data_IF_036596841373
#
_entry.id   IF_036596841373
#
_cell.length_a   1.000
_cell.length_b   1.000
_cell.length_c   1.000
_cell.angle_alpha   90.00
_cell.angle_beta   90.00
_cell.angle_gamma   90.00
#
_symmetry.space_group_name_H-M   'P 1'
#
loop_
_entity.id
_entity.type
_entity.pdbx_description
1 polymer ?
#
# COMPACT_ATOMS: atom_id res chain seq x y z
N UNK A 1 4.64 3.38 11.79
CA UNK A 1 3.57 3.27 10.23
C UNK A 1 2.81 2.61 10.11
N UNK A 2 1.74 2.45 9.46
CA UNK A 2 0.74 1.15 9.80
C UNK A 2 1.23 -0.36 8.80
N UNK A 3 1.28 -0.90 9.24
CA UNK A 3 1.64 -2.11 8.75
C UNK A 3 0.12 -3.20 8.60
N UNK A 4 -0.27 -3.57 7.55
CA UNK A 4 -0.88 -5.05 7.29
C UNK A 4 -0.04 -6.15 7.80
N UNK A 5 -0.85 -7.30 8.62
CA UNK A 5 -0.53 -8.48 8.98
C UNK A 5 -0.07 -9.37 7.09
N UNK A 6 0.61 -10.46 7.25
CA UNK A 6 0.33 -11.54 5.53
C UNK A 6 -0.88 -11.67 5.47
N UNK A 7 -1.92 -12.22 6.44
CA UNK A 7 -3.27 -12.50 6.84
C UNK A 7 -4.32 -11.34 6.13
N UNK A 8 -4.07 -9.97 6.89
CA UNK A 8 -4.50 -8.90 6.65
C UNK A 8 -4.65 -8.45 4.90
N UNK A 9 -3.08 -9.09 4.47
CA UNK A 9 -2.86 -8.39 3.16
C UNK A 9 -3.38 -9.09 2.51
N UNK A 10 -3.67 -10.87 2.83
CA UNK A 10 -4.14 -11.21 1.65
C UNK A 10 -5.65 -10.99 1.65
N UNK A 11 -6.42 -10.82 2.59
CA UNK A 11 -7.48 -10.01 3.02
C UNK A 11 -8.35 -9.54 2.39
N UNK A 12 -7.31 -8.18 2.14
CA UNK A 12 -7.56 -7.09 0.85
C UNK A 12 -7.44 -7.65 -0.41
N UNK A 13 -6.64 -8.35 -0.47
CA UNK A 13 -6.69 -8.41 -1.99
C UNK A 13 -7.61 -9.53 -2.46
N UNK A 14 -7.85 -10.22 -1.31
CA UNK A 14 -9.26 -11.33 -2.06
C UNK A 14 -9.56 -10.16 -2.76
N UNK A 15 -10.32 -9.62 -1.87
CA UNK A 15 -11.70 -8.85 -2.04
C UNK A 15 -10.95 -7.29 -3.26
N UNK A 16 -10.16 -7.67 -4.30
CA UNK A 16 -10.00 -6.89 -5.02
C UNK A 16 -9.78 -8.11 -6.54
N UNK A 17 -10.69 -7.38 -7.33
CA UNK A 17 -10.46 -7.99 -8.69
C UNK A 17 -10.00 -7.33 -9.74
N UNK A 18 -9.70 -7.86 -11.02
CA UNK A 18 -8.89 -7.15 -12.37
C UNK A 18 -7.62 -6.59 -12.11
N UNK A 19 -7.38 -5.24 -12.72
CA UNK A 19 -6.34 -4.01 -12.94
C UNK A 19 -5.93 -3.90 -11.81
N UNK A 20 -7.26 -4.02 -10.24
CA UNK A 20 -6.74 -2.89 -9.26
C UNK A 20 -5.67 -4.21 -8.38
N UNK A 21 -6.32 -5.43 -8.84
CA UNK A 21 -6.08 -6.83 -7.90
C UNK A 21 -4.38 -6.82 -8.57
N UNK A 22 -4.07 -6.83 -9.53
CA UNK A 22 -2.86 -7.00 -10.45
C UNK A 22 -1.76 -5.88 -9.65
N UNK A 23 -2.01 -4.43 -9.57
CA UNK A 23 -1.40 -3.28 -9.33
C UNK A 23 -1.24 -3.41 -7.56
N UNK A 24 -2.21 -3.93 -7.28
CA UNK A 24 -1.99 -3.84 -5.28
C UNK A 24 -1.11 -4.99 -5.05
N UNK A 25 -1.02 -5.97 -6.02
CA UNK A 25 0.49 -7.72 -5.80
C UNK A 25 1.20 -6.75 -6.51
N UNK A 26 1.78 -5.82 -7.32
CA UNK A 26 2.60 -5.16 -7.37
C UNK A 26 3.40 -4.02 -6.21
N UNK A 27 2.11 -2.90 -5.77
CA UNK A 27 2.67 -1.92 -4.31
C UNK A 27 3.00 -3.09 -3.41
N UNK A 28 2.50 -4.14 -3.16
CA UNK A 28 3.03 -5.54 -1.75
C UNK A 28 4.58 -6.13 -2.29
N UNK A 29 4.11 -6.50 -3.87
CA UNK A 29 4.96 -7.67 -3.91
C UNK A 29 6.34 -7.37 -4.04
N UNK A 30 6.34 -5.44 -5.03
CA UNK A 30 8.04 -5.28 -6.01
C UNK A 30 7.55 -3.96 -5.02
N UNK A 31 6.96 -3.38 -3.82
CA UNK A 31 7.14 -2.44 -2.80
C UNK A 31 6.76 -1.39 -3.41
N UNK A 32 6.46 -0.82 -4.83
CA UNK A 32 6.11 0.37 -5.70
C UNK A 32 5.51 1.07 -4.79
N UNK A 33 5.44 2.68 -4.67
CA UNK A 33 4.80 3.74 -5.08
C UNK A 33 3.48 3.49 -5.39
N UNK A 34 2.63 4.17 -5.71
CA UNK A 34 1.51 4.21 -5.99
C UNK A 34 1.75 5.02 -7.83
N UNK A 35 2.25 6.06 -7.47
CA UNK A 35 2.39 6.50 -9.14
C UNK A 35 3.50 5.79 -9.89
N UNK A 36 4.34 5.28 -8.87
CA UNK A 36 5.59 4.33 -9.54
C UNK A 36 4.65 3.06 -10.28
N UNK A 37 4.02 2.17 -9.48
CA UNK A 37 3.18 1.37 -10.23
C UNK A 37 1.97 1.87 -11.58
N UNK A 38 1.55 2.87 -11.10
CA UNK A 38 0.80 3.72 -12.27
C UNK A 38 1.68 3.89 -13.64
N UNK A 39 2.75 4.43 -13.22
CA UNK A 39 3.46 5.15 -14.55
C UNK A 39 4.34 3.56 -15.35
N UNK A 40 4.73 2.73 -14.43
CA UNK A 40 5.31 2.12 -15.16
C UNK A 40 5.25 1.65 -16.80
N UNK A 41 6.30 1.58 -17.57
CA UNK A 41 6.06 1.20 -19.30
C UNK A 41 6.40 -0.22 -19.32
N UNK A 42 6.15 -1.06 -20.13
CA UNK A 42 6.18 -1.79 -20.77
C UNK A 42 7.76 -2.50 -20.81
N UNK A 43 8.49 -1.78 -21.21
CA UNK A 43 10.01 -1.62 -21.37
C UNK A 43 10.51 -1.90 -19.76
N UNK A 44 9.64 -1.25 -18.77
CA UNK A 44 10.11 -1.26 -17.26
C UNK A 44 10.57 -2.84 -16.96
N UNK A 45 9.36 -3.60 -17.48
CA UNK A 45 8.82 -4.79 -16.99
C UNK A 45 10.26 -6.03 -17.66
N UNK A 46 11.13 -6.87 -16.94
CA UNK A 46 11.88 -7.80 -17.25
C UNK A 46 11.28 -9.02 -16.55
N UNK A 47 10.79 -10.00 -17.54
CA UNK A 47 10.14 -11.20 -17.19
C UNK A 47 11.52 -12.16 -16.98
N UNK A 48 12.15 -12.47 -18.02
CA UNK A 48 13.79 -13.29 -18.00
C UNK A 48 14.16 -12.70 -16.76
N UNK A 49 14.80 -11.98 -16.31
CA UNK A 49 15.57 -11.32 -15.03
C UNK A 49 15.13 -11.76 -13.99
N UNK A 50 13.18 -11.34 -14.02
CA UNK A 50 12.51 -11.53 -12.92
C UNK A 50 12.55 -10.10 -12.01
N UNK A 51 12.63 -8.82 -12.71
CA UNK A 51 12.48 -7.61 -12.33
C UNK A 51 12.04 -6.42 -12.82
N UNK A 52 11.35 -5.43 -12.15
CA UNK A 52 10.95 -4.30 -12.40
C UNK A 52 11.88 -2.85 -12.51
N UNK A 53 12.38 -2.07 -13.54
CA UNK A 53 13.47 -0.95 -13.56
C UNK A 53 12.21 0.05 -13.10
N UNK A 54 12.29 0.62 -11.99
CA UNK A 54 11.63 1.89 -11.36
C UNK A 54 12.42 3.33 -11.66
N UNK A 55 11.68 3.89 -12.84
CA UNK A 55 11.99 4.83 -13.55
C UNK A 55 12.05 6.09 -12.49
N UNK A 56 13.01 7.02 -12.49
CA UNK A 56 12.41 7.85 -11.39
C UNK A 56 11.89 9.00 -12.03
N UNK A 57 11.40 9.98 -11.24
CA UNK A 57 11.12 11.45 -11.49
C UNK A 57 12.63 12.52 -11.30
N UNK A 58 12.09 13.58 -11.81
CA UNK A 58 13.51 14.90 -11.52
C UNK A 58 13.58 14.41 -9.91
N UNK A 59 14.95 14.85 -9.50
CA UNK A 59 15.57 14.30 -8.36
C UNK A 59 15.99 12.86 -8.04
N UNK A 60 15.37 11.68 -8.04
CA UNK A 60 15.15 10.35 -7.53
C UNK A 60 16.33 9.63 -8.70
N UNK A 61 16.66 9.05 -8.68
CA UNK A 61 17.30 7.74 -8.37
C UNK A 61 16.57 6.64 -9.42
N UNK A 62 16.66 6.00 -10.28
CA UNK A 62 16.11 4.97 -11.10
C UNK A 62 16.73 3.69 -10.40
N UNK A 63 15.65 2.41 -10.06
CA UNK A 63 16.42 1.38 -9.06
C UNK A 63 15.65 0.50 -9.59
N UNK A 64 16.07 -0.66 -9.65
CA UNK A 64 15.46 -1.89 -9.41
C UNK A 64 15.02 -2.99 -8.62
N UNK A 65 13.92 -3.44 -8.69
CA UNK A 65 13.19 -3.99 -7.46
C UNK A 65 12.15 -5.46 -8.13
N UNK A 66 12.41 -6.27 -7.36
CA UNK A 66 11.73 -7.75 -8.10
C UNK A 66 10.45 -7.28 -8.35
N UNK A 67 10.08 -8.71 -9.24
CA UNK A 67 8.87 -9.11 -10.07
C UNK A 67 8.06 -10.25 -9.15
N UNK A 68 7.29 -10.29 -8.93
CA UNK A 68 6.86 -11.14 -7.93
C UNK A 68 6.36 -12.44 -8.63
N UNK A 69 6.72 -13.62 -8.41
CA UNK A 69 6.32 -14.84 -9.31
C UNK A 69 4.68 -14.93 -9.62
N UNK A 70 3.93 -14.55 -8.86
CA UNK A 70 2.65 -14.30 -8.64
C UNK A 70 2.28 -13.89 -9.45
N UNK A 71 2.62 -12.74 -9.71
CA UNK A 71 1.72 -11.40 -10.95
C UNK A 71 2.12 -12.00 -12.40
N UNK A 72 3.30 -12.72 -12.32
CA UNK A 72 4.15 -12.79 -13.79
C UNK A 72 3.08 -13.53 -14.83
N UNK A 73 2.47 -14.36 -14.73
CA UNK A 73 1.04 -14.93 -15.89
C UNK A 73 0.06 -14.19 -15.71
N UNK A 74 -0.61 -13.38 -14.68
CA UNK A 74 -1.59 -12.66 -14.77
C UNK A 74 -1.08 -11.15 -15.52
N UNK A 75 0.55 -10.77 -15.05
CA UNK A 75 1.04 -9.85 -15.79
C UNK A 75 1.37 -9.63 -17.61
N UNK A 76 1.41 -11.47 -17.98
CA UNK A 76 1.83 -11.59 -19.66
C UNK A 76 0.59 -11.18 -19.69
N UNK A 77 -0.73 -12.02 -19.40
CA UNK A 77 -2.37 -11.60 -19.79
C UNK A 77 -2.70 -10.37 -20.37
N UNK A 78 -2.52 -9.71 -19.16
CA UNK A 78 -2.91 -8.13 -18.92
C UNK A 78 -2.19 -7.29 -19.76
N UNK A 79 -0.88 -7.37 -20.09
CA UNK A 79 -0.09 -6.92 -21.33
C UNK A 79 -0.21 -7.47 -22.71
N UNK A 80 -0.78 -8.79 -22.92
CA UNK A 80 -1.05 -8.87 -24.46
C UNK A 80 -2.76 -8.38 -24.60
N UNK A 81 -3.35 -8.28 -23.63
CA UNK A 81 -5.22 -7.61 -23.76
C UNK A 81 -4.47 -6.08 -23.90
N UNK A 82 -3.53 -4.93 -23.55
CA UNK A 82 -3.03 -4.18 -23.60
C UNK A 82 -2.16 -3.54 -24.83
N UNK A 83 -1.33 -4.81 -25.55
CA UNK A 83 -1.06 -4.69 -26.65
C UNK A 83 -2.08 -4.65 -27.47
N UNK A 84 -3.28 -5.75 -27.58
CA UNK A 84 -4.53 -5.53 -28.57
C UNK A 84 -5.24 -4.35 -28.44
N UNK A 85 -5.06 -3.51 -27.27
CA UNK A 85 -5.43 -2.02 -27.21
C UNK A 85 -4.84 -1.42 -28.11
N UNK A 86 -3.50 -1.44 -27.91
CA UNK A 86 -2.33 -0.51 -28.70
C UNK A 86 -2.47 -0.42 -29.84
N UNK A 87 -2.36 -1.68 -30.61
CA UNK A 87 -2.85 -2.01 -31.84
C UNK A 87 -3.84 -1.32 -32.29
N UNK A 88 -5.06 -1.82 -31.93
CA UNK A 88 -6.20 -0.72 -32.45
C UNK A 88 -6.39 1.33 -32.10
N UNK A 89 -5.72 1.16 -31.46
CA UNK A 89 -5.69 2.74 -30.94
C UNK A 89 -4.50 3.10 -32.21
N UNK A 90 -3.27 2.67 -32.85
CA UNK A 90 -2.98 3.07 -33.30
C UNK A 90 -3.25 2.60 -34.97
N UNK A 91 -3.90 1.53 -35.07
CA UNK A 91 -4.55 1.37 -36.83
C UNK A 91 -5.52 2.61 -36.61
N UNK A 92 -6.12 3.02 -35.41
CA UNK A 92 -7.18 4.58 -35.83
C UNK A 92 -6.72 5.81 -35.61
N UNK A 93 -5.42 5.30 -35.80
CA UNK A 93 -4.28 7.38 -35.65
C UNK A 93 -4.05 7.40 -34.34
N UNK A 94 -4.14 7.13 -33.31
CA UNK A 94 -4.19 7.65 -32.40
C UNK A 94 -2.76 6.23 -31.43
N UNK A 95 -2.90 5.57 -30.10
CA UNK A 95 -1.62 4.96 -29.75
C UNK A 95 -0.68 5.92 -29.19
N UNK A 96 -0.88 7.26 -29.05
CA UNK A 96 0.52 8.15 -28.59
C UNK A 96 0.38 8.37 -27.14
N UNK A 97 1.68 8.75 -26.32
CA UNK A 97 1.69 8.74 -25.16
C UNK A 97 2.18 9.68 -24.68
N UNK A 98 3.04 9.83 -23.96
CA UNK A 98 3.65 11.10 -23.39
C UNK A 98 5.24 10.80 -23.04
N UNK A 99 6.06 11.34 -23.36
CA UNK A 99 7.69 10.57 -23.60
C UNK A 99 7.80 11.70 -22.18
N UNK A 100 9.10 11.17 -21.38
CA UNK A 100 9.98 11.92 -20.62
C UNK A 100 10.72 12.61 -20.87
N UNK A 101 10.66 14.26 -20.61
CA UNK A 101 11.25 15.27 -21.34
C UNK A 101 11.60 15.40 -22.54
N UNK A 102 13.04 15.91 -22.79
CA UNK A 102 13.06 15.88 -24.95
C UNK A 102 12.74 14.63 -25.57
N UNK A 103 12.79 13.80 -24.89
CA UNK A 103 12.72 12.43 -25.78
C UNK A 103 11.79 12.11 -26.82
N UNK A 104 10.58 13.00 -26.19
CA UNK A 104 9.40 13.56 -27.65
C UNK A 104 10.18 13.52 -28.89
N UNK A 105 11.32 15.16 -28.83
CA UNK A 105 12.09 15.49 -29.62
C UNK A 105 13.10 14.97 -30.42
N UNK A 106 13.60 14.24 -29.76
CA UNK A 106 14.92 12.94 -30.29
C UNK A 106 14.54 11.97 -30.61
N UNK A 107 13.33 11.75 -30.44
CA UNK A 107 13.07 10.22 -31.16
C UNK A 107 11.18 10.17 -31.64
N UNK A 108 11.00 11.24 -32.52
CA UNK A 108 9.38 11.66 -32.58
C UNK A 108 8.30 10.22 -32.88
N UNK A 109 9.00 9.14 -33.40
CA UNK A 109 7.88 7.91 -33.33
C UNK A 109 7.69 7.15 -31.88
N UNK A 110 8.70 7.48 -31.06
CA UNK A 110 8.90 6.54 -29.71
C UNK A 110 7.68 6.54 -28.73
N UNK A 111 6.88 7.41 -29.16
CA UNK A 111 5.11 7.48 -28.04
C UNK A 111 4.32 6.77 -28.96
N UNK A 112 4.53 5.61 -30.20
CA UNK A 112 3.69 5.02 -30.74
C UNK A 112 4.17 4.14 -30.34
N UNK A 113 5.45 3.64 -30.13
CA UNK A 113 6.33 1.88 -29.86
C UNK A 113 5.72 1.48 -28.57
N UNK A 114 5.77 0.57 -28.47
CA UNK A 114 4.93 -0.67 -27.56
C UNK A 114 5.59 -0.41 -26.46
N UNK A 115 7.14 -0.37 -26.95
CA UNK A 115 7.79 -0.04 -25.04
C UNK A 115 7.84 0.62 -24.14
N UNK A 116 7.18 1.99 -25.06
CA UNK A 116 7.06 2.83 -24.41
C UNK A 116 5.49 3.34 -23.58
N UNK A 117 4.51 2.05 -23.75
CA UNK A 117 3.37 2.12 -23.65
C UNK A 117 3.21 1.85 -22.44
N UNK A 118 2.23 2.77 -21.54
CA UNK A 118 1.73 2.24 -19.97
C UNK A 118 1.25 0.60 -19.83
N UNK A 119 1.77 -0.01 -18.43
CA UNK A 119 1.30 -1.13 -18.05
C UNK A 119 0.04 -1.08 -17.76
N UNK A 120 -0.27 0.26 -17.38
CA UNK A 120 -1.80 0.20 -17.10
C UNK A 120 -2.38 1.67 -17.28
N UNK A 121 -2.41 1.24 -18.57
CA UNK A 121 -3.39 2.33 -19.36
C UNK A 121 -4.68 2.75 -18.85
N UNK A 122 -5.14 4.40 -19.34
CA UNK A 122 -6.82 4.69 -18.85
C UNK A 122 -7.53 3.87 -20.04
N UNK A 123 -9.01 4.07 -19.56
CA UNK A 123 -9.51 3.07 -20.44
C UNK A 123 -10.04 4.08 -21.72
N UNK A 124 -9.72 5.73 -21.41
CA UNK A 124 -10.54 6.09 -22.38
C UNK A 124 -9.24 7.40 -22.89
N UNK A 125 -9.32 7.37 -24.26
CA UNK A 125 -8.53 8.69 -24.62
C UNK A 125 -8.40 9.98 -24.59
N UNK A 126 -7.55 10.70 -24.49
CA UNK A 126 -7.86 12.57 -24.60
C UNK A 126 -7.19 13.01 -25.78
N UNK A 127 -7.62 14.10 -26.43
CA UNK A 127 -6.82 14.55 -27.19
C UNK A 127 -5.86 15.86 -26.52
N UNK A 128 -4.61 15.59 -27.03
CA UNK A 128 -3.82 16.51 -26.55
C UNK A 128 -3.83 18.21 -26.96
N UNK A 129 -3.57 18.94 -26.05
CA UNK A 129 -4.17 20.36 -26.90
C UNK A 129 -3.23 21.04 -27.78
N UNK A 130 -2.11 20.46 -27.27
CA UNK A 130 -0.69 21.46 -27.95
C UNK A 130 -0.56 20.59 -29.57
N UNK A 131 -0.84 19.36 -29.44
CA UNK A 131 -0.19 18.63 -30.71
C UNK A 131 -1.39 17.95 -31.54
N UNK A 132 -2.78 18.29 -30.67
CA UNK A 132 -3.78 17.38 -31.47
C UNK A 132 -3.77 16.06 -31.52
N UNK A 133 -2.98 15.52 -30.66
CA UNK A 133 -2.31 13.62 -30.75
C UNK A 133 -4.04 13.29 -29.61
N UNK A 134 -4.09 11.87 -30.37
CA UNK A 134 -5.37 11.21 -29.33
C UNK A 134 -4.09 10.00 -28.51
N UNK A 135 -4.01 10.43 -27.40
CA UNK A 135 -3.02 10.02 -26.38
C UNK A 135 -3.71 9.07 -25.21
N UNK A 136 -3.50 8.17 -24.84
CA UNK A 136 -3.62 7.59 -23.44
C UNK A 136 -2.71 7.32 -22.69
N UNK A 137 -3.46 8.23 -21.34
CA UNK A 137 -2.37 8.27 -19.93
C UNK A 137 -2.35 7.04 -19.37
N UNK A 138 -1.75 6.84 -18.67
CA UNK A 138 -1.89 6.05 -17.23
C UNK A 138 -3.19 5.51 -16.45
N UNK A 139 -3.59 5.19 -15.88
CA UNK A 139 -4.67 4.86 -15.21
C UNK A 139 -4.55 5.94 -13.75
N UNK A 140 -5.79 6.48 -14.00
CA UNK A 140 -5.45 7.35 -12.99
C UNK A 140 -5.52 7.18 -11.43
N UNK A 141 -4.93 7.39 -10.79
CA UNK A 141 -4.40 6.27 -9.60
C UNK A 141 -5.62 6.34 -8.36
N UNK A 142 -6.30 7.21 -8.71
CA UNK A 142 -7.45 7.43 -7.87
C UNK A 142 -8.64 5.81 -8.21
N UNK A 143 -8.13 5.47 -8.81
CA UNK A 143 -8.74 4.13 -9.20
C UNK A 143 -8.53 2.92 -8.22
N UNK A 144 -7.15 3.02 -8.60
CA UNK A 144 -6.51 2.11 -7.55
C UNK A 144 -6.92 2.93 -5.72
N UNK A 145 -6.85 3.96 -5.65
CA UNK A 145 -7.51 4.08 -4.30
C UNK A 145 -8.44 3.69 -3.91
N UNK A 146 -9.49 4.46 -5.09
CA UNK A 146 -10.63 3.60 -3.84
C UNK A 146 -11.49 2.65 -3.96
N UNK A 147 -10.37 1.19 -5.15
CA UNK A 147 -10.22 -0.03 -5.13
C UNK A 147 -9.64 -0.39 -3.72
N UNK A 148 -8.37 -0.03 -2.93
CA UNK A 148 -7.86 -0.63 -1.65
C UNK A 148 -9.10 0.09 -0.84
N UNK A 149 -9.22 1.34 -0.89
CA UNK A 149 -10.23 1.62 0.12
C UNK A 149 -11.64 1.21 0.53
N UNK A 150 -11.83 0.84 -0.50
CA UNK A 150 -13.41 -0.35 -0.31
C UNK A 150 -12.82 -1.61 -0.15
N UNK A 151 -11.71 -2.32 -0.67
CA UNK A 151 -11.22 -3.69 -0.69
C UNK A 151 -10.91 -3.86 1.48
N UNK A 152 -10.29 -2.94 1.90
CA UNK A 152 -9.77 -2.27 3.37
C UNK A 152 -11.61 -2.78 3.91
N UNK A 153 -12.32 -2.14 3.82
CA UNK A 153 -13.42 -2.16 4.10
C UNK A 153 -13.79 -3.06 4.55
N UNK A 154 -14.31 -4.07 3.37
CA UNK A 154 -14.62 -5.61 3.04
C UNK A 154 -14.10 -6.31 3.70
N UNK A 155 -13.03 -6.27 3.84
CA UNK A 155 -11.85 -7.34 4.48
C UNK A 155 -12.46 -7.07 6.03
N UNK A 156 -12.98 -5.91 6.50
CA UNK A 156 -12.80 -5.61 7.95
C UNK A 156 -11.94 -5.23 8.68
N UNK A 157 -11.22 -4.72 8.01
CA UNK A 157 -10.04 -3.82 8.77
C UNK A 157 -9.78 -2.84 9.19
N UNK A 158 -9.61 -2.66 10.52
CA UNK A 158 -9.95 -1.17 11.35
C UNK A 158 -8.28 -0.29 11.36
N UNK A 159 -7.91 -0.99 10.65
CA UNK A 159 -6.91 0.02 10.51
C UNK A 159 -6.77 1.02 9.51
N UNK A 160 -6.27 1.93 9.68
CA UNK A 160 -6.47 3.25 8.39
C UNK A 160 -5.52 2.83 7.31
N UNK A 161 -5.65 1.81 6.74
CA UNK A 161 -4.65 1.32 5.45
C UNK A 161 -5.05 1.50 4.12
N UNK A 162 -4.09 2.28 3.23
CA UNK A 162 -4.46 2.27 1.96
C UNK A 162 -3.21 2.14 1.09
N UNK A 163 -2.83 2.17 0.17
CA UNK A 163 -1.81 1.89 -1.06
C UNK A 163 -0.41 1.95 -0.42
N UNK A 164 0.06 3.46 0.05
CA UNK A 164 1.09 3.60 1.01
C UNK A 164 1.62 2.05 1.74
N UNK A 165 0.56 1.47 2.66
CA UNK A 165 0.28 0.83 3.38
C UNK A 165 0.99 -0.52 2.90
N UNK A 166 0.44 -1.13 2.23
CA UNK A 166 1.45 -2.06 0.88
C UNK A 166 2.80 -2.03 0.97
N UNK A 167 3.19 -0.75 0.78
CA UNK A 167 4.83 -0.96 0.45
C UNK A 167 5.38 -0.64 1.75
N UNK A 168 4.91 -0.36 2.71
CA UNK A 168 5.16 -0.44 4.38
C UNK A 168 5.11 -1.64 4.75
N UNK A 169 4.21 -2.48 4.23
CA UNK A 169 3.91 -3.78 4.84
C UNK A 169 5.27 -4.79 4.20
N UNK A 170 5.23 -4.60 3.01
CA UNK A 170 6.43 -5.27 2.25
C UNK A 170 7.86 -5.19 2.86
N UNK A 171 8.33 -3.72 2.94
CA UNK A 171 9.44 -3.59 3.92
C UNK A 171 9.49 -4.25 5.13
N UNK A 172 8.77 -4.16 5.72
CA UNK A 172 8.51 -4.93 7.31
C UNK A 172 8.33 -6.33 7.25
N UNK A 173 7.76 -6.75 6.09
CA UNK A 173 8.07 -8.32 5.85
C UNK A 173 9.25 -8.78 5.74
N UNK A 174 9.84 -8.22 4.74
CA UNK A 174 11.12 -8.48 4.18
C UNK A 174 12.26 -8.35 5.57
N UNK A 175 12.19 -7.61 6.04
CA UNK A 175 12.73 -7.54 7.54
C UNK A 175 12.71 -8.52 8.67
N UNK A 176 11.37 -8.79 8.79
CA UNK A 176 10.92 -9.76 9.60
C UNK A 176 11.36 -11.47 8.98
N UNK A 177 11.34 -11.53 7.40
CA UNK A 177 11.82 -12.52 6.83
C UNK A 177 13.38 -12.71 7.41
N UNK A 178 13.92 -11.57 7.76
CA UNK A 178 15.75 -11.88 7.82
C UNK A 178 16.44 -11.03 7.04
N UNK A 179 16.09 -10.20 5.71
CA UNK A 179 16.70 -9.65 4.76
C UNK A 179 16.97 -8.76 5.90
N UNK A 180 18.49 -8.26 4.97
CA UNK A 180 19.32 -6.84 5.39
C UNK A 180 18.77 -5.85 5.14
N UNK A 181 18.78 -4.71 6.10
CA UNK A 181 17.96 -3.07 5.64
C UNK A 181 18.67 -2.47 4.49
N UNK A 182 19.59 -3.00 4.26
CA UNK A 182 20.66 -2.53 3.19
C UNK A 182 19.62 -2.81 1.73
N UNK A 183 19.61 -3.79 1.83
CA UNK A 183 18.90 -4.90 0.46
C UNK A 183 17.20 -4.14 0.64
N UNK A 184 16.68 -3.60 1.82
CA UNK A 184 15.15 -3.43 1.34
C UNK A 184 15.49 -1.80 0.99
N UNK A 185 16.47 -1.16 1.76
CA UNK A 185 16.38 0.27 1.24
C UNK A 185 16.70 0.60 -0.10
N UNK A 186 17.43 -0.69 -0.62
CA UNK A 186 17.77 -0.40 -2.16
C UNK A 186 16.56 -0.91 -3.23
N UNK A 187 15.74 -1.89 -2.69
CA UNK A 187 14.91 -1.95 -3.62
C UNK A 187 13.51 -0.98 -2.91
N UNK A 188 13.59 -0.65 -2.28
CA UNK A 188 12.54 0.54 -1.86
C UNK A 188 13.11 1.98 -2.97
N UNK A 189 14.27 2.13 -2.71
CA UNK A 189 14.99 3.59 -3.46
C UNK A 189 15.33 4.60 -2.31
N UNK A 190 15.35 4.18 -1.37
CA UNK A 190 15.38 5.21 -0.11
C UNK A 190 16.97 5.68 -0.11
N UNK A 191 16.97 6.97 -0.31
CA UNK A 191 18.43 7.65 -0.64
C UNK A 191 19.00 7.56 1.03
N UNK A 192 18.76 7.49 1.60
CA UNK A 192 18.81 7.47 3.01
C UNK A 192 18.64 5.65 4.13
N UNK A 193 19.08 5.78 4.38
CA UNK A 193 18.62 4.20 5.17
C UNK A 193 17.97 4.68 6.20
N UNK A 194 18.18 6.09 7.17
CA UNK A 194 16.66 6.39 7.89
C UNK A 194 15.57 6.20 7.56
N UNK A 195 15.58 6.26 6.33
CA UNK A 195 14.06 6.37 5.86
C UNK A 195 13.05 5.22 5.90
N UNK A 196 14.44 4.18 5.47
CA UNK A 196 14.34 2.17 5.87
C UNK A 196 14.12 2.13 7.25
N UNK A 197 14.89 2.74 8.21
CA UNK A 197 14.58 2.47 9.49
C UNK A 197 13.59 2.77 10.35
N UNK A 198 12.61 3.76 9.92
CA UNK A 198 11.20 3.57 10.47
C UNK A 198 10.40 2.27 10.13
N UNK A 199 11.38 1.46 9.48
CA UNK A 199 10.39 0.24 9.81
C UNK A 199 11.49 -1.19 10.56
N UNK A 200 12.63 -0.70 10.98
CA UNK A 200 13.28 -1.76 11.82
C UNK A 200 12.64 -1.40 13.52
N UNK A 201 11.70 -0.24 13.95
CA UNK A 201 10.69 -0.33 14.77
C UNK A 201 9.89 -1.45 15.46
N UNK A 202 9.76 -1.70 14.17
CA UNK A 202 8.46 -2.74 14.27
C UNK A 202 9.36 -3.74 14.20
N UNK A 203 10.34 -4.36 14.07
CA UNK A 203 11.24 -5.87 14.29
C UNK A 203 11.59 -5.80 15.20
N UNK A 204 12.25 -4.77 16.06
CA UNK A 204 12.36 -4.75 17.86
C UNK A 204 10.81 -5.57 18.15
N UNK A 205 10.90 -6.49 18.67
CA UNK A 205 10.10 -7.96 19.03
C UNK A 205 8.81 -7.15 19.03
N UNK A 206 8.67 -6.41 19.50
CA UNK A 206 7.37 -5.39 19.78
C UNK A 206 6.86 -5.78 20.98
N UNK A 207 6.11 -5.03 22.49
CA UNK A 207 5.89 -5.53 22.91
C UNK A 207 5.14 -7.02 23.05
N UNK A 208 5.16 -7.63 21.88
CA UNK A 208 5.06 -9.09 22.25
C UNK A 208 5.71 -10.41 22.54
N UNK A 209 7.59 -9.94 22.65
CA UNK A 209 8.33 -10.28 22.96
C UNK A 209 8.72 -9.94 24.35
N UNK A 210 8.03 -8.99 24.80
CA UNK A 210 8.36 -8.54 26.28
C UNK A 210 7.24 -9.35 27.30
N UNK A 211 7.37 -10.56 28.27
CA UNK A 211 6.93 -10.84 29.02
C UNK A 211 5.77 -9.36 29.65
N UNK A 212 4.74 -9.83 29.73
CA UNK A 212 4.24 -8.84 30.30
C UNK A 212 4.43 -8.74 32.13
N UNK A 213 4.65 -8.02 32.95
CA UNK A 213 4.29 -8.20 34.51
C UNK A 213 3.32 -8.76 35.31
N UNK A 214 2.22 -8.41 34.50
CA UNK A 214 0.58 -9.44 34.48
C UNK A 214 0.62 -10.47 34.39
N UNK A 215 1.37 -10.87 33.22
CA UNK A 215 1.47 -12.76 32.97
C UNK A 215 1.96 -13.38 34.05
N UNK A 216 2.53 -12.77 35.02
CA UNK A 216 3.59 -13.45 36.19
C UNK A 216 2.25 -13.52 37.32
N UNK A 217 1.37 -12.36 37.32
CA UNK A 217 0.55 -12.75 38.53
C UNK A 217 -0.66 -13.54 38.34
N UNK A 218 -0.70 -14.28 37.13
CA UNK A 218 -1.56 -15.97 37.26
C UNK A 218 -1.04 -16.90 37.93
N UNK A 219 0.63 -16.82 38.38
CA UNK A 219 1.21 -18.21 38.93
C UNK A 219 1.04 -18.17 40.58
N UNK A 220 0.37 -17.41 41.21
CA UNK A 220 0.32 -17.44 42.79
C UNK A 220 -1.10 -17.45 43.24
N UNK A 221 -1.80 -17.46 42.69
CA UNK A 221 -3.19 -18.16 43.11
C UNK A 221 -4.08 -19.00 42.12
N UNK A 222 -3.87 -20.08 41.90
CA UNK A 222 -4.74 -20.97 41.15
C UNK A 222 -6.46 -21.10 41.93
N UNK A 223 -6.97 -20.03 41.93
CA UNK A 223 -8.23 -20.09 43.11
C UNK A 223 -8.83 -18.57 42.57
N UNK A 224 -8.53 -18.06 41.79
CA UNK A 224 -9.15 -16.62 41.89
C UNK A 224 -9.64 -15.96 40.16
N UNK A 225 -10.32 -16.56 39.37
CA UNK A 225 -10.85 -15.95 37.99
C UNK A 225 -10.62 -14.53 37.98
N UNK A 226 -10.03 -14.17 37.33
CA UNK A 226 -9.58 -12.18 36.96
C UNK A 226 -10.89 -12.08 35.95
N UNK A 227 -12.27 -12.68 35.81
CA UNK A 227 -13.21 -12.54 34.86
C UNK A 227 -14.46 -12.25 36.22
N UNK A 228 -14.37 -10.96 37.00
CA UNK A 228 -16.16 -10.74 37.36
C UNK A 228 -15.49 -9.52 37.34
N UNK A 229 -15.55 -8.93 36.15
CA UNK A 229 -16.45 -7.18 35.63
C UNK A 229 -17.34 -7.27 36.26
N UNK A 230 -17.66 -6.78 37.40
CA UNK A 230 -19.51 -6.68 38.09
C UNK A 230 -20.22 -6.29 36.70
N UNK A 231 -21.20 -6.65 36.46
CA UNK A 231 -22.65 -6.70 35.67
C UNK A 231 -22.87 -4.84 36.30
N UNK A 232 -22.63 -4.22 36.09
CA UNK A 232 -22.99 -2.39 36.65
C UNK A 232 -24.67 -2.71 36.40
N UNK A 233 -25.92 -3.75 36.90
CA UNK A 233 -27.15 -3.93 36.81
C UNK A 233 -27.39 -4.08 38.20
N UNK A 234 -26.09 -4.42 39.28
CA UNK A 234 -26.84 -4.89 40.47
C UNK A 234 -25.85 -3.88 41.84
N UNK A 235 -25.82 -2.69 41.68
CA UNK A 235 -25.96 -2.06 43.18
C UNK A 235 -27.22 -1.56 43.75
N UNK A 236 -27.27 -1.33 44.78
CA UNK A 236 -28.15 -1.10 45.25
C UNK A 236 -28.26 0.40 45.80
N UNK A 237 -29.49 0.94 45.12
CA UNK A 237 -29.37 2.96 44.85
C UNK A 237 -29.25 3.17 47.32
N UNK A 238 -27.92 4.01 46.90
CA UNK A 238 -28.17 4.35 48.27
C UNK A 238 -29.27 5.39 48.08
N UNK A 239 -29.75 5.09 49.25
CA UNK A 239 -30.66 6.48 49.69
C UNK A 239 -30.08 7.32 50.62
N UNK A 240 -30.27 8.61 49.48
CA UNK A 240 -29.63 9.46 50.63
C UNK A 240 -30.51 10.28 51.59
N UNK A 241 -30.05 9.57 52.92
CA UNK A 241 -30.31 10.26 54.17
C UNK A 241 -30.16 12.19 53.96
N UNK A 242 -31.10 12.91 54.09
CA UNK A 242 -30.91 14.24 54.23
C UNK A 242 -30.78 14.54 55.80
N UNK A 243 -29.49 15.00 55.85
CA UNK A 243 -28.95 15.52 56.93
C UNK A 243 -29.18 17.30 56.65
N UNK A 244 -30.18 17.70 57.55
CA UNK A 244 -30.75 18.93 57.65
C UNK A 244 -29.04 19.93 58.24
N UNK A 245 -28.83 20.93 57.75
CA UNK A 245 -27.78 22.27 58.38
C UNK A 245 -28.76 22.98 58.83
N UNK A 246 -28.69 23.31 60.13
CA UNK A 246 -29.16 24.21 61.00
C UNK A 246 -28.00 25.42 60.98
N UNK A 247 -27.99 26.66 61.18
CA UNK A 247 -27.20 27.50 61.26
C UNK A 247 -27.00 28.33 62.27
N UNK A 248 -25.89 28.25 63.29
CA UNK A 248 -25.61 29.17 64.29
C UNK A 248 -23.93 29.42 64.23
N UNK A 249 -23.51 30.64 63.91
CA UNK A 249 -23.79 31.92 64.65
C UNK A 249 -22.50 31.71 65.50
N UNK A 250 -21.95 33.31 64.75
CA UNK A 250 -20.53 33.66 65.42
C UNK A 250 -19.87 34.36 66.98
N UNK A 251 -19.43 34.23 67.65
CA UNK A 251 -18.05 35.24 67.57
C UNK A 251 -16.96 34.57 68.66
N UNK A 252 -16.13 35.26 68.59
CA UNK A 252 -15.08 36.67 68.59
C UNK A 252 -14.13 36.21 68.39
#
# INVERSE_FOLDING_TARGET
>A
PVVLSRDEVCAVIAQLAGTPKLMACLLYGAGLRLLECARLRVKDIDFEASHIVVRAGKGDKDRITVLPRIVREPLRHHLERVRRLHERDVASGAGWVELPGSLGRKYPNAAREWAWQWVFPATRLYRDHETGQHRRHHLHETVLQRAVRNAVRAAGITKPAGCHTFRHSFATHLLENGYDIRTVQELLGHRDVTTTMIYTHVLNRGPGAVRSPADLLAKGSADQPWIAIDDVRSRPRYTAARRSLTPRGNTQ
#
